data_IF_405494894346
#
_entry.id   IF_405494894346
#
_cell.length_a   1.000
_cell.length_b   1.000
_cell.length_c   1.000
_cell.angle_alpha   90.00
_cell.angle_beta   90.00
_cell.angle_gamma   90.00
#
_symmetry.space_group_name_H-M   'P 1'
#
loop_
_entity.id
_entity.type
_entity.pdbx_description
1 polymer ?
#
# COMPACT_ATOMS: atom_id res chain seq x y z
N UNK A 1 3.16 21.76 -14.34
CA UNK A 1 3.01 20.43 -13.11
C UNK A 1 2.59 20.92 -12.01
N UNK A 2 1.67 22.31 -11.80
CA UNK A 2 0.99 21.96 -10.36
C UNK A 2 -0.04 21.73 -10.08
N UNK A 3 -1.33 21.44 -10.93
CA UNK A 3 -2.65 20.79 -10.28
C UNK A 3 -2.88 19.21 -10.40
N UNK A 4 -1.67 18.36 -11.03
CA UNK A 4 -1.72 17.08 -11.27
C UNK A 4 -1.26 16.30 -9.57
N UNK A 5 -0.44 17.18 -9.15
CA UNK A 5 0.03 16.58 -7.68
C UNK A 5 -1.35 16.59 -6.81
N UNK A 6 -2.28 17.38 -6.34
CA UNK A 6 -2.71 17.27 -5.31
C UNK A 6 -3.97 16.75 -6.11
N UNK A 7 -4.01 16.56 -7.03
CA UNK A 7 -5.62 15.53 -7.96
C UNK A 7 -4.79 13.87 -7.78
N UNK A 8 -3.59 13.48 -7.83
CA UNK A 8 -3.13 12.62 -7.29
C UNK A 8 -3.40 12.28 -5.94
N UNK A 9 -3.36 13.05 -5.14
CA UNK A 9 -3.33 13.30 -3.49
C UNK A 9 -4.66 12.66 -3.39
N UNK A 10 -5.92 13.31 -3.74
CA UNK A 10 -7.34 13.00 -3.63
C UNK A 10 -7.30 11.52 -4.59
N UNK A 11 -7.34 11.47 -5.20
CA UNK A 11 -7.12 10.05 -6.18
C UNK A 11 -6.35 8.73 -4.75
N UNK A 12 -5.10 9.11 -4.49
CA UNK A 12 -4.62 7.82 -3.84
C UNK A 12 -5.06 7.65 -2.45
N UNK A 13 -5.86 9.22 -1.53
CA UNK A 13 -6.97 8.87 -1.16
C UNK A 13 -8.18 7.97 -1.00
N UNK A 14 -8.64 8.37 -2.18
CA UNK A 14 -9.75 7.70 -2.65
C UNK A 14 -9.67 6.00 -2.78
N UNK A 15 -8.66 6.30 -3.19
CA UNK A 15 -8.05 4.61 -3.49
C UNK A 15 -7.88 3.77 -2.59
N UNK A 16 -7.49 4.67 -1.97
CA UNK A 16 -7.10 3.84 -0.39
C UNK A 16 -8.56 3.79 0.53
N UNK A 17 -9.32 4.26 0.98
CA UNK A 17 -10.04 4.58 1.28
C UNK A 17 -11.25 3.21 0.86
N UNK A 18 -11.00 2.61 -0.44
CA UNK A 18 -11.97 1.09 -0.16
C UNK A 18 -11.38 0.31 0.16
N UNK A 19 -12.40 -0.44 1.20
CA UNK A 19 -12.29 -1.74 2.42
C UNK A 19 -11.71 -3.06 1.37
N UNK A 20 -10.92 -3.34 1.11
CA UNK A 20 -10.04 -4.65 0.49
C UNK A 20 -11.14 -5.82 1.47
N UNK A 21 -10.82 -5.61 2.82
CA UNK A 21 -11.50 -6.52 3.45
C UNK A 21 -13.28 -6.89 3.13
N UNK A 22 -13.44 -6.04 3.04
CA UNK A 22 -15.34 -5.61 2.99
C UNK A 22 -15.56 -6.03 1.61
N UNK A 23 -14.55 -5.82 0.42
CA UNK A 23 -14.87 -6.29 -0.84
C UNK A 23 -14.58 -7.73 -1.25
N UNK A 24 -13.75 -8.17 -0.89
CA UNK A 24 -13.25 -9.55 -0.75
C UNK A 24 -14.24 -10.70 -0.13
N UNK A 25 -14.67 -9.95 1.18
CA UNK A 25 -16.19 -11.01 2.10
C UNK A 25 -16.95 -10.41 1.06
N UNK A 26 -17.45 -9.96 0.85
CA UNK A 26 -18.99 -9.75 -0.42
C UNK A 26 -18.39 -10.75 -1.53
N UNK A 27 -17.32 -10.52 -1.97
CA UNK A 27 -17.25 -11.64 -3.39
C UNK A 27 -16.75 -13.07 -3.13
N UNK A 28 -16.77 -13.47 -1.64
CA UNK A 28 -16.35 -14.24 -1.20
C UNK A 28 -17.48 -15.49 -0.56
N UNK A 29 -18.56 -14.26 -0.40
CA UNK A 29 -20.11 -14.53 0.26
C UNK A 29 -19.91 -14.93 1.69
N UNK A 30 -18.96 -14.43 2.52
CA UNK A 30 -18.86 -14.52 3.53
C UNK A 30 -18.96 -13.44 4.48
N UNK A 31 -19.64 -13.64 5.60
CA UNK A 31 -20.28 -12.77 6.55
C UNK A 31 -19.31 -11.06 6.72
N UNK A 32 -19.89 -9.88 6.76
CA UNK A 32 -19.33 -8.48 6.93
C UNK A 32 -18.00 -8.62 8.46
N UNK A 33 -16.68 -8.36 7.80
CA UNK A 33 -15.45 -8.38 8.66
C UNK A 33 -15.84 -7.25 10.14
N UNK A 34 -16.90 -6.30 9.36
CA UNK A 34 -17.25 -5.51 10.89
C UNK A 34 -18.20 -5.75 11.72
N UNK A 35 -18.76 -7.05 11.64
CA UNK A 35 -19.18 -7.72 12.35
C UNK A 35 -19.29 -9.41 12.96
N UNK A 36 -18.05 -9.81 12.10
CA UNK A 36 -17.89 -11.06 12.50
C UNK A 36 -16.42 -10.34 13.02
N UNK A 37 -16.07 -11.93 13.84
CA UNK A 37 -14.52 -12.08 14.33
C UNK A 37 -14.35 -10.93 15.57
N UNK A 38 -13.18 -10.56 14.95
CA UNK A 38 -12.41 -9.01 15.67
C UNK A 38 -13.05 -7.49 15.73
N UNK A 39 -14.30 -7.89 14.61
CA UNK A 39 -14.61 -6.55 13.69
C UNK A 39 -13.53 -5.50 13.45
N UNK A 40 -12.26 -5.63 12.98
CA UNK A 40 -11.45 -4.70 12.50
C UNK A 40 -11.56 -5.35 10.75
N UNK A 41 -11.63 -4.40 9.91
CA UNK A 41 -11.49 -4.90 8.33
C UNK A 41 -10.17 -5.02 7.92
N UNK A 42 -9.41 -5.91 8.36
CA UNK A 42 -8.09 -6.29 8.22
C UNK A 42 -7.74 -8.15 8.14
N UNK A 43 -6.80 -8.21 6.99
CA UNK A 43 -6.62 -9.30 6.68
C UNK A 43 -6.71 -10.33 7.82
N UNK A 44 -6.00 -10.44 8.93
CA UNK A 44 -6.46 -11.17 10.20
C UNK A 44 -7.63 -11.69 10.73
N UNK A 45 -8.06 -10.59 10.57
CA UNK A 45 -9.78 -10.40 10.61
C UNK A 45 -10.00 -11.59 10.33
N UNK A 46 -10.18 -11.48 8.29
CA UNK A 46 -10.66 -12.34 7.03
C UNK A 46 -9.96 -13.24 7.19
N UNK A 47 -8.75 -13.78 7.23
CA UNK A 47 -8.37 -15.02 8.01
C UNK A 47 -9.10 -15.53 9.15
N UNK A 48 -9.99 -15.39 10.15
CA UNK A 48 -10.37 -15.48 10.82
C UNK A 48 -11.46 -16.46 10.69
N UNK A 49 -12.14 -15.37 9.09
CA UNK A 49 -13.63 -15.65 9.04
C UNK A 49 -13.61 -16.41 7.61
N UNK A 50 -12.98 -15.99 6.47
CA UNK A 50 -12.90 -16.62 5.39
C UNK A 50 -11.54 -17.66 5.29
N UNK A 51 -10.65 -17.85 5.94
CA UNK A 51 -9.75 -18.64 6.17
C UNK A 51 -8.46 -17.53 5.32
N UNK A 52 -7.34 -18.83 4.91
CA UNK A 52 -5.85 -18.14 4.38
C UNK A 52 -6.31 -17.76 2.67
N UNK A 53 -7.15 -18.25 2.03
CA UNK A 53 -7.63 -18.10 0.64
C UNK A 53 -7.81 -16.45 0.56
N UNK A 54 -8.82 -16.12 1.29
CA UNK A 54 -9.89 -14.82 1.50
C UNK A 54 -8.43 -14.09 2.05
N UNK A 55 -7.66 -14.23 3.02
CA UNK A 55 -6.79 -13.22 3.81
C UNK A 55 -5.97 -13.08 2.75
N UNK A 56 -5.27 -13.45 2.01
CA UNK A 56 -4.14 -13.34 1.22
C UNK A 56 -4.83 -12.38 -0.30
N UNK A 57 -5.99 -12.43 -0.43
CA UNK A 57 -6.38 -11.94 -1.48
C UNK A 57 -6.44 -10.16 -0.86
N UNK A 58 -7.52 -10.32 0.34
CA UNK A 58 -7.37 -8.47 1.23
C UNK A 58 -5.94 -8.02 1.22
N UNK A 59 -4.90 -9.23 1.24
CA UNK A 59 -3.67 -8.72 1.95
C UNK A 59 -2.83 -7.83 0.16
N UNK A 60 -2.78 -8.93 -0.57
CA UNK A 60 -2.54 -8.56 -2.05
C UNK A 60 -3.49 -7.01 -2.58
N UNK A 61 -4.58 -7.19 -2.32
CA UNK A 61 -5.72 -5.67 -2.55
C UNK A 61 -5.24 -4.80 -1.71
N UNK A 62 -4.59 -4.34 -0.73
CA UNK A 62 -4.13 -3.42 0.59
C UNK A 62 -2.77 -3.03 0.01
N UNK A 63 -2.26 -4.17 -0.88
CA UNK A 63 -0.48 -3.79 -1.32
C UNK A 63 -0.84 -2.92 -2.50
N UNK A 64 -1.94 -3.34 -3.43
CA UNK A 64 -2.06 -3.04 -4.53
C UNK A 64 -2.39 -1.35 -4.85
N UNK A 65 -3.01 -1.18 -3.72
CA UNK A 65 -3.58 0.15 -3.13
C UNK A 65 -3.27 0.98 -2.87
N UNK A 66 -1.79 0.51 -2.45
CA UNK A 66 -0.71 1.37 -1.56
C UNK A 66 0.07 1.93 -2.85
N UNK A 67 0.28 0.85 -3.85
CA UNK A 67 1.06 0.66 -5.11
C UNK A 67 1.16 1.67 -5.91
N UNK A 68 -0.19 1.39 -6.91
CA UNK A 68 -0.90 1.81 -7.77
C UNK A 68 -0.82 3.59 -7.65
N UNK A 69 -0.84 4.28 -7.17
CA UNK A 69 -1.27 5.75 -7.18
C UNK A 69 0.34 6.24 -7.15
N UNK A 70 0.91 5.84 -5.85
CA UNK A 70 2.55 6.43 -6.10
C UNK A 70 3.45 5.86 -6.99
N UNK A 71 2.73 4.26 -7.76
CA UNK A 71 3.58 4.46 -9.49
C UNK A 71 2.85 5.16 -10.54
N UNK A 72 1.62 5.46 -10.65
CA UNK A 72 1.24 6.24 -11.41
C UNK A 72 1.71 7.50 -11.46
N UNK A 73 1.80 8.14 -9.97
CA UNK A 73 2.26 8.95 -10.20
C UNK A 73 3.84 9.30 -10.36
N UNK A 74 4.87 8.54 -10.17
CA UNK A 74 6.21 8.35 -10.49
C UNK A 74 6.21 8.16 -12.53
N UNK A 75 5.27 7.75 -12.96
CA UNK A 75 5.09 7.59 -14.21
C UNK A 75 5.14 8.96 -14.92
N UNK A 76 3.99 9.64 -14.02
CA UNK A 76 3.58 10.98 -14.11
C UNK A 76 4.96 12.11 -14.21
N UNK A 77 6.21 11.40 -13.89
CA UNK A 77 7.32 12.73 -13.18
C UNK A 77 6.83 13.45 -12.14
N UNK A 78 6.19 13.19 -10.88
CA UNK A 78 5.58 13.75 -10.24
C UNK A 78 6.77 13.90 -9.21
N UNK A 79 7.83 14.85 -8.27
CA UNK A 79 9.08 14.91 -7.89
C UNK A 79 8.86 14.12 -6.73
N UNK A 80 9.73 13.62 -5.99
CA UNK A 80 10.24 12.84 -4.39
C UNK A 80 9.27 13.24 -3.99
N UNK A 81 8.87 14.87 -3.01
CA UNK A 81 8.32 15.37 -2.44
C UNK A 81 6.79 14.91 -2.42
N UNK A 82 6.12 15.08 -3.25
CA UNK A 82 4.72 14.82 -3.64
C UNK A 82 4.40 13.48 -3.54
N UNK A 83 5.88 12.34 -4.42
CA UNK A 83 5.00 11.07 -3.82
C UNK A 83 5.52 10.61 -2.50
N UNK A 84 5.99 11.28 -1.76
CA UNK A 84 5.64 11.22 -0.90
C UNK A 84 4.18 11.18 0.38
N UNK A 85 3.83 12.26 -0.16
CA UNK A 85 2.34 12.91 -0.15
C UNK A 85 1.20 12.35 -0.64
N UNK A 86 1.77 11.82 -1.55
CA UNK A 86 0.60 10.27 -2.39
C UNK A 86 0.40 9.10 -1.54
N UNK A 87 1.88 8.58 -1.27
CA UNK A 87 2.13 7.18 -0.32
C UNK A 87 1.20 7.38 0.95
N UNK A 88 1.67 8.45 1.63
CA UNK A 88 0.88 8.86 2.90
C UNK A 88 -0.60 9.43 2.70
N UNK A 89 -1.21 10.03 2.03
CA UNK A 89 -2.74 9.87 1.75
C UNK A 89 -3.57 8.70 0.81
N UNK A 90 -2.61 7.59 0.82
CA UNK A 90 -3.25 6.37 0.40
C UNK A 90 -3.24 5.36 1.84
N UNK A 91 -1.76 5.74 2.69
CA UNK A 91 -2.47 5.36 3.94
C UNK A 91 -3.45 5.79 4.91
N UNK A 92 -3.39 6.97 5.09
CA UNK A 92 -4.55 7.62 5.54
C UNK A 92 -6.08 7.11 4.90
N UNK A 93 -6.29 6.78 3.35
CA UNK A 93 -7.31 6.43 2.97
C UNK A 93 -7.86 5.05 3.52
N UNK A 94 -6.73 4.31 3.81
CA UNK A 94 -7.34 2.80 4.51
C UNK A 94 -7.34 2.99 6.08
N UNK A 95 -6.61 3.83 6.82
CA UNK A 95 -6.99 3.84 8.16
C UNK A 95 -8.28 4.85 8.40
N UNK A 96 -8.78 5.62 7.31
CA UNK A 96 -10.18 6.84 8.39
C UNK A 96 -10.85 6.72 6.36
N UNK A 97 -11.05 5.20 5.72
CA UNK A 97 -12.33 5.46 4.66
C UNK A 97 -13.46 6.16 4.41
N UNK A 98 -13.17 7.26 4.13
CA UNK A 98 -14.83 7.84 3.82
C UNK A 98 -16.05 7.31 3.41
N UNK A 99 -15.54 6.44 2.35
CA UNK A 99 -17.15 5.87 2.33
C UNK A 99 -17.35 4.63 3.19
N UNK A 100 -16.97 4.24 4.47
CA UNK A 100 -17.09 3.18 5.26
C UNK A 100 -16.81 3.88 6.59
N UNK A 101 -17.47 5.28 7.23
CA UNK A 101 -17.70 5.92 7.91
C UNK A 101 -16.50 6.39 8.92
N UNK A 102 -15.46 6.45 8.31
CA UNK A 102 -13.80 6.60 8.93
C UNK A 102 -13.47 5.58 10.01
N UNK A 103 -14.12 4.34 9.16
CA UNK A 103 -13.62 3.05 10.42
C UNK A 103 -12.79 2.14 10.02
N UNK A 104 -11.39 2.34 9.50
CA UNK A 104 -10.57 1.35 8.75
C UNK A 104 -9.68 0.54 9.62
N UNK A 105 -8.80 -0.21 8.34
CA UNK A 105 -7.88 -0.88 9.09
C UNK A 105 -6.55 -0.64 9.42
N UNK A 106 -5.54 -1.62 10.34
CA UNK A 106 -4.32 -0.67 10.84
C UNK A 106 -3.33 -0.37 9.71
N UNK A 107 -3.53 -0.44 8.40
CA UNK A 107 -2.34 0.70 6.93
C UNK A 107 -1.26 -0.49 7.21
N UNK A 108 -1.04 -1.41 7.74
CA UNK A 108 0.34 -2.19 8.08
C UNK A 108 0.53 -2.49 6.04
N UNK A 109 -0.07 -3.59 5.69
CA UNK A 109 -0.13 -3.79 4.49
C UNK A 109 0.05 -2.33 2.79
N UNK A 110 -0.55 -1.82 3.76
CA UNK A 110 -0.75 -0.57 2.82
C UNK A 110 0.75 0.52 2.79
N UNK A 111 0.86 0.49 3.80
CA UNK A 111 2.32 1.23 4.62
C UNK A 111 3.87 0.33 3.05
N UNK A 112 3.46 -0.88 3.41
CA UNK A 112 4.28 -1.88 2.22
C UNK A 112 4.27 -1.92 0.97
N UNK A 113 2.85 -1.57 0.67
CA UNK A 113 2.64 -1.21 -0.61
C UNK A 113 3.37 -0.02 -1.42
N UNK A 114 3.45 0.54 -0.80
CA UNK A 114 3.88 2.21 -0.67
C UNK A 114 5.61 2.46 -0.75
N UNK A 115 6.53 1.56 -0.05
CA UNK A 115 8.19 1.02 -0.17
C UNK A 115 8.62 0.08 -1.03
N UNK A 116 7.39 -1.25 -1.60
CA UNK A 116 7.45 -1.51 -2.46
C UNK A 116 7.56 -0.87 -4.34
N UNK A 117 6.36 0.14 -4.18
CA UNK A 117 6.12 1.16 -5.08
C UNK A 117 7.54 2.23 -5.42
N UNK A 118 8.21 2.73 -4.43
CA UNK A 118 9.34 3.25 -4.39
C UNK A 118 10.57 2.53 -5.06
N UNK A 119 10.25 1.29 -4.84
CA UNK A 119 11.75 0.11 -5.28
C UNK A 119 11.56 0.17 -6.26
N UNK A 120 10.92 0.04 -6.98
CA UNK A 120 10.15 -0.50 -8.35
C UNK A 120 10.14 0.95 -9.30
N UNK A 121 10.02 1.98 -9.13
CA UNK A 121 10.06 2.90 -9.68
C UNK A 121 11.19 3.45 -9.72
N UNK A 122 12.24 4.16 -8.30
CA UNK A 122 13.28 4.49 -8.57
C UNK A 122 14.29 3.63 -9.77
N UNK A 123 14.13 2.25 -9.22
CA UNK A 123 15.48 1.06 -9.64
C UNK A 123 14.97 1.48 -11.66
N UNK A 124 13.89 1.79 -11.85
CA UNK A 124 13.85 2.09 -13.90
C UNK A 124 14.17 3.27 -14.31
N UNK A 125 14.70 4.33 -13.47
CA UNK A 125 15.50 5.52 -14.04
C UNK A 125 17.16 5.34 -13.48
N UNK A 126 17.10 4.06 -12.59
CA UNK A 126 18.55 4.85 -12.32
C UNK A 126 19.89 3.68 -13.20
N UNK A 127 19.30 3.41 -14.43
CA UNK A 127 19.78 2.13 -15.09
C UNK A 127 20.74 2.95 -16.58
N UNK A 128 20.21 4.32 -16.57
CA UNK A 128 21.26 4.77 -17.73
C UNK A 128 21.92 5.94 -17.64
N UNK A 129 22.52 5.92 -16.14
CA UNK A 129 22.96 7.14 -15.81
C UNK A 129 24.37 6.71 -14.46
N UNK A 130 25.07 5.54 -14.54
CA UNK A 130 26.51 5.33 -14.02
C UNK A 130 27.60 6.04 -14.73
N UNK A 131 27.77 7.43 -14.32
CA UNK A 131 28.93 8.04 -14.29
C UNK A 131 28.67 9.66 -13.94
N UNK A 132 29.78 10.47 -12.93
CA UNK A 132 29.56 10.97 -12.35
C UNK A 132 28.81 11.59 -11.32
N UNK A 133 29.68 11.34 -10.03
CA UNK A 133 29.68 12.33 -9.03
C UNK A 133 29.10 12.39 -7.54
N UNK A 134 29.87 12.15 -6.85
CA UNK A 134 29.41 13.25 -5.45
C UNK A 134 28.94 11.72 -4.02
N UNK A 135 29.83 12.36 -3.06
CA UNK A 135 29.92 11.53 -2.10
C UNK A 135 28.75 11.96 -0.50
N UNK A 136 27.48 11.44 -1.00
CA UNK A 136 26.29 11.87 -0.52
C UNK A 136 25.73 10.31 -0.27
N UNK A 137 26.21 9.37 -0.85
CA UNK A 137 25.48 8.25 -0.64
C UNK A 137 25.71 7.44 0.53
N UNK A 138 25.60 8.04 1.60
CA UNK A 138 25.65 6.44 2.74
C UNK A 138 24.82 6.78 4.48
N UNK A 139 23.61 7.48 3.72
CA UNK A 139 22.60 7.22 4.68
C UNK A 139 21.35 6.10 4.52
N UNK A 140 20.91 5.37 3.89
CA UNK A 140 20.17 4.02 3.67
C UNK A 140 20.43 3.61 2.22
N UNK A 141 21.32 2.79 2.96
CA UNK A 141 21.54 1.17 2.55
C UNK A 141 21.19 0.69 3.38
N UNK A 142 20.06 -0.15 3.35
CA UNK A 142 19.59 -1.15 3.53
C UNK A 142 19.92 -1.78 3.07
N UNK A 143 21.08 -2.52 2.84
CA UNK A 143 21.73 -4.22 2.61
C UNK A 143 21.12 -5.23 3.11
N UNK A 144 20.75 -6.02 2.01
CA UNK A 144 20.38 -7.28 2.54
C UNK A 144 19.28 -7.87 2.49
N UNK A 145 18.91 -8.96 1.58
CA UNK A 145 18.26 -10.60 1.12
C UNK A 145 17.08 -9.84 0.98
N UNK A 146 16.53 -9.93 -0.38
CA UNK A 146 15.46 -10.16 -1.06
C UNK A 146 14.73 -11.42 -1.15
N UNK A 147 15.38 -12.37 -0.54
CA UNK A 147 14.58 -13.51 -0.10
C UNK A 147 14.13 -14.58 1.07
N UNK A 148 14.13 -13.26 2.11
CA UNK A 148 13.61 -13.63 3.48
C UNK A 148 12.12 -13.19 3.39
N UNK A 149 11.61 -12.23 2.84
CA UNK A 149 10.39 -11.52 2.72
C UNK A 149 9.33 -12.37 2.84
N UNK A 150 9.27 -13.65 1.94
CA UNK A 150 7.90 -14.18 1.68
C UNK A 150 7.78 -14.67 2.81
N UNK A 151 7.99 -14.71 3.78
CA UNK A 151 7.63 -15.33 5.10
C UNK A 151 7.10 -14.21 6.35
N UNK A 152 8.07 -13.17 6.00
CA UNK A 152 7.46 -12.35 7.55
C UNK A 152 6.80 -11.19 7.50
N UNK A 153 6.23 -11.05 5.88
CA UNK A 153 4.87 -10.34 6.15
C UNK A 153 3.63 -11.46 5.93
N UNK A 154 3.71 -12.34 5.88
CA UNK A 154 2.61 -13.38 6.20
C UNK A 154 2.25 -12.88 8.07
N UNK A 155 3.47 -13.57 8.63
CA UNK A 155 4.18 -13.27 10.30
C UNK A 155 3.65 -12.40 11.08
N UNK A 156 3.79 -11.10 9.77
CA UNK A 156 3.59 -9.82 10.83
C UNK A 156 2.35 -9.69 10.87
N UNK A 157 1.57 -9.85 9.46
CA UNK A 157 0.34 -9.21 9.61
C UNK A 157 -1.24 -10.37 9.98
N UNK A 158 -0.56 -11.39 10.30
CA UNK A 158 -1.51 -12.82 10.86
C UNK A 158 -0.86 -12.84 12.41
#
# INVERSE_FOLDING_TARGET
MSAIAPGMILFAYLCGSISSAILVCRIAGLPDPRESGSGNPGATNVLRIGGKGAAVAVLIFDILKGMLPVWGAYALGVTPFWLGLIAIAACLGHIWPVFFGFKGGKGVATAFGRHCAHRLGFNRRHGRHLAADGPVKRLFIVRGDCQRLDCAVLRLVV
#
